data_IF_746459138042
#
_entry.id   IF_746459138042
#
_cell.length_a   1.000
_cell.length_b   1.000
_cell.length_c   1.000
_cell.angle_alpha   90.00
_cell.angle_beta   90.00
_cell.angle_gamma   90.00
#
_symmetry.space_group_name_H-M   'P 1'
#
loop_
_entity.id
_entity.type
_entity.pdbx_description
1 polymer ?
#
# COMPACT_ATOMS: atom_id res chain seq x y z
N UNK A 1 1.18 29.84 16.02
CA UNK A 1 1.84 29.13 15.02
C UNK A 1 1.55 27.23 15.51
N UNK A 2 1.00 26.48 14.25
CA UNK A 2 0.36 25.33 14.77
C UNK A 2 1.51 24.18 14.62
N UNK A 3 2.01 23.73 15.88
CA UNK A 3 2.97 22.79 15.73
C UNK A 3 2.09 21.60 14.52
N UNK A 4 2.34 21.61 13.40
CA UNK A 4 2.14 20.70 12.15
C UNK A 4 2.03 19.04 12.41
N UNK A 5 1.01 18.91 12.77
CA UNK A 5 0.96 16.78 12.85
C UNK A 5 1.80 16.51 11.63
N UNK A 6 2.80 16.24 11.69
CA UNK A 6 3.55 15.38 10.45
C UNK A 6 3.85 14.38 10.80
N UNK A 7 3.73 13.59 10.00
CA UNK A 7 4.00 12.25 10.06
C UNK A 7 5.40 11.86 10.13
N UNK A 8 6.08 10.70 10.54
CA UNK A 8 7.54 10.57 9.65
C UNK A 8 7.35 9.39 9.03
N UNK A 9 8.66 9.58 8.38
CA UNK A 9 8.84 8.09 7.21
C UNK A 9 8.40 6.77 7.76
N UNK A 10 8.99 6.69 8.78
CA UNK A 10 8.34 5.21 9.63
C UNK A 10 6.77 4.87 9.94
N UNK A 11 6.34 6.16 10.18
CA UNK A 11 4.92 6.12 10.06
C UNK A 11 3.94 5.75 8.43
N UNK A 12 5.04 6.65 7.02
CA UNK A 12 4.14 5.83 6.30
C UNK A 12 4.67 4.10 6.04
N UNK A 13 6.10 3.40 6.43
CA UNK A 13 5.88 2.52 6.08
C UNK A 13 5.14 1.60 7.14
N UNK A 14 5.01 2.07 8.31
CA UNK A 14 3.90 1.46 9.23
C UNK A 14 2.75 0.82 8.80
N UNK A 15 1.59 2.34 7.61
CA UNK A 15 0.61 2.24 7.05
C UNK A 15 0.71 1.17 5.86
N UNK A 16 1.81 1.66 5.32
CA UNK A 16 1.86 0.28 4.17
C UNK A 16 2.29 -1.06 4.63
N UNK A 17 2.75 -1.30 5.62
CA UNK A 17 3.17 -2.88 6.48
C UNK A 17 1.24 -2.98 6.75
N UNK A 18 0.86 -2.76 7.47
CA UNK A 18 -0.58 -2.39 7.69
C UNK A 18 -1.60 -2.93 6.52
N UNK A 19 -1.27 -2.00 5.01
CA UNK A 19 -2.15 -2.28 4.15
C UNK A 19 -1.55 -3.50 3.50
N UNK A 20 -0.35 -3.93 3.31
CA UNK A 20 -0.04 -5.43 2.98
C UNK A 20 -0.39 -6.52 3.84
N UNK A 21 -0.31 -6.43 4.80
CA UNK A 21 -1.01 -7.25 5.68
C UNK A 21 -2.18 -7.77 5.45
N UNK A 22 -3.19 -6.64 5.58
CA UNK A 22 -4.49 -6.92 5.74
C UNK A 22 -5.40 -7.21 3.79
N UNK A 23 -4.46 -7.18 2.93
CA UNK A 23 -4.96 -7.87 2.07
C UNK A 23 -4.21 -9.38 1.81
N UNK A 24 -2.62 -9.20 2.39
CA UNK A 24 -2.49 -11.06 2.07
C UNK A 24 -3.00 -11.44 3.14
N UNK A 25 -3.99 -10.75 4.15
CA UNK A 25 -5.08 -11.93 5.19
C UNK A 25 -6.35 -11.86 4.48
N UNK A 26 -6.75 -11.22 3.77
CA UNK A 26 -7.98 -11.22 2.56
C UNK A 26 -7.96 -12.06 1.54
N UNK A 27 -6.56 -12.36 1.07
CA UNK A 27 -6.36 -13.65 0.17
C UNK A 27 -6.05 -14.98 0.56
N UNK A 28 -5.74 -15.09 1.93
CA UNK A 28 -5.53 -16.14 2.59
C UNK A 28 -4.31 -16.80 2.45
N UNK A 29 -3.04 -16.06 2.21
CA UNK A 29 -1.96 -16.08 1.85
C UNK A 29 -1.39 -16.51 3.39
N UNK A 30 -0.36 -17.32 3.31
CA UNK A 30 0.53 -18.11 4.81
C UNK A 30 1.46 -17.12 4.48
N UNK A 31 1.81 -15.69 5.13
CA UNK A 31 3.04 -14.79 5.02
C UNK A 31 2.83 -13.46 6.28
N UNK A 32 3.69 -13.67 6.88
CA UNK A 32 3.46 -12.74 8.05
C UNK A 32 4.81 -11.51 7.88
N UNK A 33 4.89 -10.27 7.79
CA UNK A 33 6.18 -9.59 7.91
C UNK A 33 6.70 -9.71 8.74
N UNK A 34 8.54 -9.59 8.56
CA UNK A 34 9.39 -9.93 8.96
C UNK A 34 9.20 -8.57 10.23
N UNK A 35 8.75 -8.96 11.59
CA UNK A 35 8.44 -8.25 12.57
C UNK A 35 9.94 -7.42 12.92
N UNK A 36 10.11 -6.31 12.23
CA UNK A 36 10.29 -5.45 13.07
C UNK A 36 9.98 -5.03 14.28
N UNK A 37 10.14 -5.76 15.77
CA UNK A 37 10.22 -5.19 16.53
C UNK A 37 10.13 -4.19 17.34
N UNK A 38 11.25 -3.07 16.79
CA UNK A 38 11.58 -1.82 16.86
C UNK A 38 10.92 -0.91 16.39
N UNK A 39 10.11 -0.96 15.33
CA UNK A 39 9.37 -0.04 14.81
C UNK A 39 8.01 0.30 15.34
N UNK A 40 7.22 -1.02 16.03
CA UNK A 40 6.01 -0.37 16.79
C UNK A 40 6.21 -0.05 18.08
N UNK A 41 7.22 -0.83 18.91
CA UNK A 41 7.60 0.05 19.92
C UNK A 41 7.80 1.06 19.95
N UNK A 42 8.33 2.00 19.18
CA UNK A 42 8.73 3.50 19.06
C UNK A 42 8.19 4.07 18.49
N UNK A 43 6.69 4.12 17.69
CA UNK A 43 5.99 5.30 17.32
C UNK A 43 4.58 5.08 17.54
N UNK A 44 4.13 5.95 19.19
CA UNK A 44 3.22 5.49 19.74
C UNK A 44 2.40 6.82 18.60
N UNK A 45 2.37 6.38 17.64
CA UNK A 45 0.92 7.60 16.63
C UNK A 45 0.12 7.83 17.86
N UNK A 46 -0.81 8.71 17.93
CA UNK A 46 -2.14 9.44 18.72
C UNK A 46 -3.19 8.58 18.25
N UNK A 47 -2.94 8.42 16.50
CA UNK A 47 -4.21 7.94 15.68
C UNK A 47 -3.41 7.00 15.14
N UNK A 48 -4.13 6.06 15.00
CA UNK A 48 -4.30 4.59 14.42
C UNK A 48 -4.07 5.01 12.72
N UNK A 49 -2.83 5.14 11.84
CA UNK A 49 -2.71 5.34 10.14
C UNK A 49 -3.40 4.66 9.75
N UNK A 50 -3.64 3.13 10.07
CA UNK A 50 -4.40 2.14 9.07
C UNK A 50 -5.92 2.13 9.73
N UNK A 51 -7.09 2.25 8.88
CA UNK A 51 -8.08 1.63 8.96
C UNK A 51 -8.99 0.57 8.37
N UNK A 52 -9.95 0.18 8.96
CA UNK A 52 -10.37 -1.06 8.30
C UNK A 52 -11.18 -0.63 6.62
N UNK A 53 -12.14 0.54 6.55
CA UNK A 53 -12.17 0.83 5.29
C UNK A 53 -11.13 0.90 4.50
N UNK A 54 -9.86 2.08 4.73
CA UNK A 54 -8.87 1.68 3.82
C UNK A 54 -8.63 0.57 3.34
N UNK A 55 -8.42 -0.58 3.94
CA UNK A 55 -7.79 -1.80 3.85
C UNK A 55 -8.93 -2.41 2.54
N UNK A 56 -10.35 -2.15 3.21
CA UNK A 56 -11.56 -2.78 2.17
C UNK A 56 -11.52 -1.94 0.98
N UNK A 57 -11.21 -0.62 0.47
CA UNK A 57 -10.87 -0.01 -0.92
C UNK A 57 -10.03 -0.57 -1.59
N UNK A 58 -8.34 -0.58 -0.45
CA UNK A 58 -7.26 -1.27 -1.53
C UNK A 58 -7.84 -2.62 -1.81
N UNK A 59 -8.22 -3.44 -1.03
CA UNK A 59 -8.47 -5.12 -1.40
C UNK A 59 -9.79 -5.01 -2.84
N UNK A 60 -10.21 -4.09 -2.46
CA UNK A 60 -11.22 -4.18 -4.29
C UNK A 60 -10.72 -3.51 -5.35
N UNK A 61 -9.81 -2.54 -5.28
CA UNK A 61 -8.95 -2.39 -6.54
C UNK A 61 -7.39 -3.37 -6.00
N UNK A 62 -7.14 -4.36 -5.77
CA UNK A 62 -6.51 -5.08 -6.31
C UNK A 62 -7.14 -6.49 -6.90
N UNK A 63 -8.21 -6.41 -6.61
CA UNK A 63 -8.96 -7.37 -7.34
C UNK A 63 -9.99 -7.01 -8.22
N UNK A 64 -9.84 -5.47 -8.98
CA UNK A 64 -9.88 -5.40 -10.14
C UNK A 64 -9.22 -5.43 -11.45
N UNK A 65 -9.30 -6.16 -12.29
CA UNK A 65 -8.55 -6.24 -13.55
C UNK A 65 -7.07 -5.30 -14.08
N UNK A 66 -7.22 -3.73 -13.50
CA UNK A 66 -6.13 -3.19 -13.87
C UNK A 66 -4.95 -3.76 -13.59
N UNK A 67 -4.51 -5.17 -12.51
CA UNK A 67 -3.29 -4.90 -12.26
C UNK A 67 -3.13 -6.63 -12.80
N UNK A 68 -4.06 -7.34 -13.33
CA UNK A 68 -4.03 -8.53 -13.98
C UNK A 68 -3.01 -9.21 -14.66
N UNK A 69 -2.79 -7.69 -15.61
CA UNK A 69 -2.42 -7.78 -16.91
C UNK A 69 -0.23 -7.05 -16.45
N UNK A 70 -0.38 -7.68 -15.32
CA UNK A 70 1.37 -7.05 -14.46
C UNK A 70 1.78 -8.76 -14.96
N UNK A 71 2.32 -8.97 -15.77
CA UNK A 71 3.68 -10.09 -15.89
C UNK A 71 5.04 -9.69 -15.46
N UNK A 72 5.27 -9.79 -13.67
CA UNK A 72 6.09 -8.95 -13.83
C UNK A 72 7.68 -9.86 -14.16
N UNK A 73 8.39 -8.69 -15.27
CA UNK A 73 9.82 -9.10 -15.87
C UNK A 73 10.57 -9.25 -14.72
N UNK A 74 10.44 -8.91 -13.65
CA UNK A 74 11.06 -8.47 -12.52
C UNK A 74 10.94 -9.72 -11.82
N UNK A 75 10.21 -10.93 -11.45
CA UNK A 75 9.96 -11.95 -11.20
C UNK A 75 11.54 -13.05 -11.71
N UNK A 76 11.94 -13.03 -12.87
CA UNK A 76 13.11 -13.27 -13.09
C UNK A 76 14.16 -12.94 -13.11
N UNK A 77 14.32 -11.93 -12.77
CA UNK A 77 15.04 -10.61 -12.21
C UNK A 77 16.25 -11.71 -10.73
N UNK A 78 17.45 -11.08 -10.62
CA UNK A 78 18.04 -11.37 -9.57
C UNK A 78 17.64 -10.33 -8.52
N UNK A 79 18.01 -10.72 -6.82
CA UNK A 79 17.41 -10.11 -6.22
C UNK A 79 17.64 -8.38 -6.41
N UNK A 80 18.43 -8.07 -6.46
CA UNK A 80 19.56 -6.71 -6.77
C UNK A 80 19.03 -5.98 -7.80
N UNK A 81 18.28 -6.87 -8.76
CA UNK A 81 17.98 -6.12 -10.14
C UNK A 81 16.94 -6.03 -10.21
N UNK A 82 15.70 -6.88 -9.41
CA UNK A 82 14.25 -6.65 -9.30
C UNK A 82 14.38 -5.64 -8.08
N UNK A 83 14.99 -5.75 -7.41
CA UNK A 83 14.81 -4.36 -6.46
C UNK A 83 15.23 -2.87 -7.42
N UNK A 84 16.05 -2.55 -7.85
CA UNK A 84 16.04 -1.92 -9.00
C UNK A 84 15.01 -1.57 -10.11
N UNK A 85 14.53 -2.55 -10.69
CA UNK A 85 13.68 -2.48 -11.46
C UNK A 85 12.30 -1.73 -10.96
N UNK A 86 12.21 -2.72 -9.56
CA UNK A 86 10.68 -2.16 -9.27
C UNK A 86 11.18 -0.46 -8.68
N UNK A 87 11.79 -0.49 -8.31
CA UNK A 87 12.58 1.23 -7.48
C UNK A 87 12.20 1.98 -8.77
N UNK A 88 12.62 2.12 -10.24
CA UNK A 88 12.26 2.24 -11.48
C UNK A 88 10.99 2.43 -11.70
N UNK A 89 10.39 1.47 -11.96
CA UNK A 89 8.79 1.16 -12.45
C UNK A 89 7.89 2.43 -11.42
N UNK A 90 8.06 1.84 -9.62
CA UNK A 90 7.19 2.88 -8.94
C UNK A 90 7.13 4.80 -8.81
N UNK A 91 8.68 4.76 -9.42
CA UNK A 91 8.51 6.08 -9.76
C UNK A 91 8.40 6.64 -11.14
N UNK A 92 8.30 6.20 -12.03
CA UNK A 92 7.80 5.98 -13.54
C UNK A 92 6.05 6.26 -12.99
N UNK A 93 5.77 4.89 -12.43
CA UNK A 93 3.97 5.32 -12.36
C UNK A 93 3.85 6.35 -11.76
N UNK A 94 3.86 6.60 -10.36
CA UNK A 94 3.49 8.34 -10.12
C UNK A 94 3.88 9.37 -10.70
N UNK A 95 4.93 9.34 -11.67
CA UNK A 95 5.62 10.80 -12.64
C UNK A 95 4.13 10.51 -13.25
N UNK A 96 3.76 9.55 -14.11
CA UNK A 96 2.88 9.35 -14.56
C UNK A 96 1.48 9.63 -14.63
N UNK A 97 1.13 10.25 -13.28
CA UNK A 97 -0.26 10.21 -12.81
C UNK A 97 -0.17 11.95 -12.53
N UNK A 98 -1.38 12.59 -13.81
CA UNK A 98 -1.12 13.79 -13.93
C UNK A 98 -2.02 14.70 -13.04
N UNK A 99 -2.58 13.72 -11.63
CA UNK A 99 -3.79 14.51 -10.55
C UNK A 99 -3.09 13.32 -9.20
N UNK A 100 -2.28 14.34 -8.41
CA UNK A 100 -2.16 13.82 -7.05
C UNK A 100 -3.27 14.07 -6.51
N UNK A 101 -4.23 13.29 -6.46
CA UNK A 101 -5.79 13.01 -5.54
C UNK A 101 -5.60 12.40 -4.06
N UNK A 102 -6.24 12.00 -3.35
CA UNK A 102 -6.30 10.89 -2.45
C UNK A 102 -6.81 9.77 -2.94
N UNK A 103 -7.68 9.44 -4.19
CA UNK A 103 -7.58 7.79 -4.88
C UNK A 103 -6.69 7.47 -5.52
N UNK A 104 -5.69 8.58 -5.89
CA UNK A 104 -4.22 8.64 -6.79
C UNK A 104 -3.32 7.58 -5.90
N UNK A 105 -3.33 7.76 -4.02
CA UNK A 105 -2.84 7.49 -3.81
C UNK A 105 -3.17 6.02 -2.87
N UNK A 106 -4.36 6.18 -2.69
CA UNK A 106 -5.44 4.25 -2.99
C UNK A 106 -4.96 3.76 -3.92
N UNK A 107 -5.11 4.13 -4.80
CA UNK A 107 -4.22 3.37 -6.51
C UNK A 107 -3.03 3.09 -6.21
N UNK A 108 -1.97 4.02 -6.00
CA UNK A 108 -0.89 3.76 -5.52
C UNK A 108 -0.62 2.45 -4.01
N UNK A 109 -1.22 2.77 -3.43
CA UNK A 109 -0.97 1.26 -2.36
C UNK A 109 -1.38 0.29 -2.58
N UNK A 110 -2.78 0.26 -3.43
CA UNK A 110 -3.13 -0.92 -3.82
C UNK A 110 -2.53 -1.84 -4.89
N UNK A 111 -1.61 -0.31 -5.54
CA UNK A 111 -0.62 -1.21 -6.54
C UNK A 111 0.50 -2.15 -5.79
N UNK A 112 0.67 -1.10 -4.45
CA UNK A 112 1.91 -1.66 -3.73
C UNK A 112 1.45 -3.26 -3.17
N UNK A 113 0.18 -3.06 -3.12
CA UNK A 113 -0.47 -4.26 -2.03
C UNK A 113 -0.30 -5.79 -2.86
N UNK A 114 -0.82 -5.54 -4.26
CA UNK A 114 -0.64 -6.00 -5.18
C UNK A 114 0.68 -6.67 -5.74
N UNK A 115 1.73 -5.62 -5.24
CA UNK A 115 3.60 -6.00 -5.67
C UNK A 115 3.37 -6.93 -4.94
N UNK A 116 2.96 -6.65 -3.32
CA UNK A 116 3.64 -7.74 -2.38
C UNK A 116 3.28 -9.02 -2.38
N UNK A 117 1.62 -9.23 -2.79
CA UNK A 117 0.74 -10.29 -3.00
C UNK A 117 1.33 -11.26 -4.01
N UNK A 118 1.98 -10.80 -5.15
CA UNK A 118 2.58 -11.66 -6.29
C UNK A 118 4.07 -12.05 -5.67
N UNK A 119 4.65 -11.11 -5.36
CA UNK A 119 5.98 -11.59 -4.50
C UNK A 119 5.71 -12.77 -3.13
N UNK A 120 5.11 -13.06 -2.85
CA UNK A 120 4.21 -13.81 -1.94
C UNK A 120 4.03 -15.27 -2.58
N UNK A 121 3.32 -15.00 -3.89
CA UNK A 121 2.77 -16.00 -4.06
C UNK A 121 3.62 -16.93 -5.33
N UNK A 122 4.79 -16.08 -5.48
CA UNK A 122 5.92 -16.80 -6.48
C UNK A 122 7.23 -17.08 -5.34
N UNK A 123 6.78 -16.90 -4.01
CA UNK A 123 7.98 -16.86 -2.69
C UNK A 123 9.10 -16.33 -3.03
N UNK A 124 9.06 -14.90 -3.37
CA UNK A 124 9.89 -14.08 -3.23
C UNK A 124 10.21 -12.59 -2.25
N UNK A 125 9.84 -13.44 -1.24
CA UNK A 125 9.45 -12.48 -0.21
C UNK A 125 10.34 -11.16 -0.06
N UNK A 126 11.96 -11.90 -0.07
CA UNK A 126 12.82 -10.44 -0.02
C UNK A 126 12.86 -9.55 -0.58
N UNK A 127 11.99 -9.33 -1.39
CA UNK A 127 11.54 -8.28 -2.76
C UNK A 127 10.93 -7.21 -1.70
N UNK A 128 10.28 -7.69 -0.75
CA UNK A 128 9.23 -6.50 -0.29
C UNK A 128 9.63 -5.40 0.63
N UNK A 129 10.48 -5.49 1.50
CA UNK A 129 11.41 -4.57 1.97
C UNK A 129 12.00 -3.24 1.21
N UNK A 130 12.16 -3.78 -0.45
CA UNK A 130 12.58 -2.90 -0.94
C UNK A 130 11.31 -1.92 -2.06
N UNK A 131 10.72 -3.21 -2.28
CA UNK A 131 9.01 -2.50 -2.37
C UNK A 131 8.74 -1.59 -1.10
N UNK A 132 8.69 -1.68 -0.15
CA UNK A 132 7.71 -0.89 1.05
C UNK A 132 8.76 0.42 0.98
N UNK A 133 9.57 0.41 1.47
CA UNK A 133 10.77 1.51 1.43
C UNK A 133 10.58 2.56 0.19
N UNK A 134 11.09 2.05 -0.78
CA UNK A 134 10.26 2.90 -2.07
C UNK A 134 9.05 3.71 -2.28
N UNK A 135 8.39 2.64 -1.87
CA UNK A 135 6.88 3.50 -2.09
C UNK A 135 6.71 4.54 -0.68
N UNK A 136 7.53 4.01 0.54
CA UNK A 136 7.16 5.32 1.42
C UNK A 136 8.43 6.57 1.42
N UNK A 137 9.52 6.17 0.36
CA UNK A 137 9.83 7.48 -0.04
C UNK A 137 9.26 8.00 -1.36
N UNK A 138 8.52 7.71 -2.05
CA UNK A 138 7.64 8.42 -2.97
C UNK A 138 6.06 9.25 -2.39
N UNK A 139 5.56 8.06 -0.87
CA UNK A 139 4.56 8.08 -0.69
C UNK A 139 4.59 10.09 0.64
N UNK A 140 5.96 9.95 1.10
CA UNK A 140 6.20 10.70 1.77
C UNK A 140 5.94 11.98 1.91
N UNK A 141 6.92 12.74 0.78
CA UNK A 141 6.94 13.64 0.46
C UNK A 141 5.46 14.50 0.14
N UNK A 142 4.49 13.31 -0.06
CA UNK A 142 2.96 13.99 -0.27
C UNK A 142 1.94 13.37 0.46
N UNK A 143 2.20 12.97 1.72
CA UNK A 143 1.51 11.92 2.28
C UNK A 143 2.07 12.44 4.01
N UNK A 144 2.80 13.33 3.88
CA UNK A 144 3.67 13.35 5.38
C UNK A 144 2.64 13.86 6.75
N UNK A 145 1.29 13.99 6.71
CA UNK A 145 0.66 14.81 7.57
C UNK A 145 -0.78 13.82 7.93
N UNK A 146 -0.71 14.27 9.30
CA UNK A 146 -2.32 13.79 9.92
C UNK A 146 -3.88 13.92 8.74
N UNK A 147 -3.87 15.07 8.89
CA UNK A 147 -4.50 15.84 8.03
C UNK A 147 -4.99 14.76 6.10
N UNK A 148 -3.67 14.66 5.43
CA UNK A 148 -3.55 13.89 4.61
C UNK A 148 -4.27 12.20 4.83
N UNK A 149 -3.59 11.70 6.19
CA UNK A 149 -4.62 10.29 6.51
C UNK A 149 -6.20 10.25 6.61
N UNK A 150 -6.42 11.51 7.00
CA UNK A 150 -7.54 12.03 7.30
C UNK A 150 -8.63 11.77 6.07
N UNK A 151 -8.06 12.22 5.03
CA UNK A 151 -8.69 12.85 3.47
C UNK A 151 -8.54 11.28 3.11
N UNK A 152 -7.98 11.15 2.72
CA UNK A 152 -7.51 9.51 2.69
C UNK A 152 -8.51 8.26 3.35
N UNK A 153 -8.86 8.56 4.45
CA UNK A 153 -10.11 7.72 4.63
C UNK A 153 -11.24 7.83 4.69
N UNK A 154 -11.34 9.42 4.29
CA UNK A 154 -13.19 9.79 3.51
C UNK A 154 -13.03 9.41 2.12
N UNK A 155 -11.89 9.30 1.04
CA UNK A 155 -11.90 8.66 -0.29
C UNK A 155 -12.28 6.99 0.05
N UNK A 156 -11.47 6.68 0.96
CA UNK A 156 -11.81 5.41 1.14
C UNK A 156 -13.23 5.06 1.38
N UNK A 157 -13.62 5.51 2.38
CA UNK A 157 -15.40 5.37 2.57
C UNK A 157 -16.05 5.95 1.33
N UNK A 158 -16.04 6.69 0.94
CA UNK A 158 -17.10 7.22 -0.21
C UNK A 158 -16.84 6.00 -1.23
N UNK A 159 -15.10 5.61 -1.74
CA UNK A 159 -14.80 4.81 -2.52
C UNK A 159 -15.78 2.95 -2.28
N UNK A 160 -15.85 2.89 -0.99
CA UNK A 160 -16.35 1.59 -0.64
C UNK A 160 -18.05 1.38 -0.26
N UNK A 161 -18.65 2.96 -0.20
CA UNK A 161 -20.24 3.02 -0.39
C UNK A 161 -20.25 3.30 -1.52
N UNK A 162 -19.73 3.77 -2.93
CA UNK A 162 -20.15 3.29 -4.40
C UNK A 162 -19.76 1.68 -4.29
N UNK A 163 -18.81 0.88 -3.96
CA UNK A 163 -18.56 -0.26 -4.18
C UNK A 163 -19.33 -1.84 -3.58
N UNK A 164 -19.81 -0.86 -2.14
CA UNK A 164 -20.41 -1.97 -1.29
C UNK A 164 -21.70 -3.00 -1.81
N UNK A 165 -22.15 -2.48 -3.31
CA UNK A 165 -23.19 -3.16 -3.79
C UNK A 165 -22.68 -4.21 -4.98
N UNK A 166 -21.44 -4.41 -4.97
CA UNK A 166 -20.81 -4.66 -6.04
C UNK A 166 -20.06 -6.33 -5.27
N UNK A 167 -19.92 -5.91 -3.47
CA UNK A 167 -19.25 -7.57 -2.84
C UNK A 167 -20.29 -7.78 -2.41
N UNK A 168 -21.21 -7.41 -1.79
CA UNK A 168 -22.83 -8.45 -0.85
C UNK A 168 -22.88 -9.61 -2.15
N UNK A 169 -22.90 -9.13 -3.36
CA UNK A 169 -23.22 -10.56 -4.48
C UNK A 169 -22.20 -11.95 -4.15
N UNK A 170 -20.69 -11.81 -4.53
CA UNK A 170 -19.97 -12.95 -4.43
C UNK A 170 -19.76 -13.48 -3.00
N UNK A 171 -20.42 -13.45 -2.08
CA UNK A 171 -21.02 -14.49 -0.81
C UNK A 171 -21.96 -15.15 -0.65
N UNK A 172 -22.25 -15.97 -1.84
CA UNK A 172 -23.85 -16.59 -1.23
C UNK A 172 -22.96 -18.07 -1.97
#
# INVERSE_FOLDING_TARGET
MSNLNLLNINSIIMFLKHAVSFVVWCDNLDWEPPVSTIIDEFNPTPVPLFKRSIGIAITHHCMEELFSHFEPEWSLLPEIEAATYIQNYLRALMEAVPDETYNTYLCFVSFICHFCVQAIRIQRTEIIPYILTEAAFILYPRCNSFDHIFNLRQAAVEYSNQHIKTCTKRRH
#
